data_IF_113622884489
#
_entry.id   IF_113622884489
#
_cell.length_a   1.000
_cell.length_b   1.000
_cell.length_c   1.000
_cell.angle_alpha   90.00
_cell.angle_beta   90.00
_cell.angle_gamma   90.00
#
_symmetry.space_group_name_H-M   'P 1'
#
loop_
_entity.id
_entity.type
_entity.pdbx_description
1 polymer ?
#
# COMPACT_ATOMS: atom_id res chain seq x y z
N UNK A 1 -25.58 -63.39 -34.97
CA UNK A 1 -25.43 -62.72 -33.67
C UNK A 1 -24.62 -62.03 -33.44
N UNK A 2 -24.49 -60.63 -33.49
CA UNK A 2 -23.10 -59.60 -33.60
C UNK A 2 -23.57 -58.59 -35.08
N UNK A 3 -24.48 -57.91 -34.61
CA UNK A 3 -25.03 -56.74 -35.95
C UNK A 3 -23.95 -55.37 -35.03
N UNK A 4 -23.07 -55.01 -35.36
CA UNK A 4 -22.07 -53.67 -35.05
C UNK A 4 -22.56 -52.28 -36.25
N UNK A 5 -23.52 -51.74 -35.22
CA UNK A 5 -24.68 -50.30 -35.65
C UNK A 5 -22.88 -49.42 -35.39
N UNK A 6 -22.82 -48.77 -36.80
CA UNK A 6 -22.05 -47.36 -36.59
C UNK A 6 -22.66 -46.05 -37.06
N UNK A 7 -22.69 -45.76 -35.27
CA UNK A 7 -23.56 -44.40 -34.95
C UNK A 7 -22.81 -43.32 -35.51
N UNK A 8 -23.35 -42.39 -36.69
CA UNK A 8 -23.11 -41.12 -37.01
C UNK A 8 -23.70 -40.40 -36.65
N UNK A 9 -22.47 -39.57 -35.81
CA UNK A 9 -23.39 -38.39 -34.96
C UNK A 9 -23.62 -36.98 -36.11
N UNK A 10 -24.85 -37.04 -36.29
CA UNK A 10 -25.25 -35.76 -37.02
C UNK A 10 -25.15 -34.65 -35.98
N UNK A 11 -24.39 -33.77 -36.05
CA UNK A 11 -24.10 -32.33 -35.71
C UNK A 11 -25.62 -31.32 -36.38
N UNK A 12 -26.43 -31.45 -35.51
CA UNK A 12 -27.60 -30.46 -35.45
C UNK A 12 -27.14 -29.28 -34.78
N UNK A 13 -26.36 -28.09 -35.80
CA UNK A 13 -26.22 -26.43 -35.18
C UNK A 13 -27.69 -26.20 -35.14
N UNK A 14 -28.20 -25.31 -33.97
CA UNK A 14 -29.24 -24.67 -33.30
C UNK A 14 -28.93 -23.40 -33.33
N UNK A 15 -29.47 -22.75 -34.79
CA UNK A 15 -29.40 -21.35 -35.07
C UNK A 15 -30.43 -20.80 -34.62
N UNK A 16 -30.57 -20.06 -33.25
CA UNK A 16 -31.33 -19.19 -32.32
C UNK A 16 -30.38 -17.33 -32.71
N UNK A 17 -31.68 -17.36 -33.92
CA UNK A 17 -31.87 -16.07 -34.36
C UNK A 17 -32.46 -14.85 -33.04
N UNK A 18 -31.47 -14.76 -32.61
CA UNK A 18 -31.81 -13.17 -31.73
C UNK A 18 -31.66 -11.99 -32.34
N UNK A 19 -33.12 -11.61 -32.66
CA UNK A 19 -33.20 -10.01 -33.35
C UNK A 19 -32.31 -8.95 -32.93
N UNK A 20 -31.60 -8.71 -33.77
CA UNK A 20 -30.85 -7.32 -34.02
C UNK A 20 -31.49 -6.10 -33.05
N UNK A 21 -31.43 -5.73 -32.08
CA UNK A 21 -31.16 -4.20 -31.16
C UNK A 21 -29.43 -3.99 -31.29
N UNK A 22 -29.39 -3.08 -32.35
CA UNK A 22 -28.17 -2.66 -31.87
C UNK A 22 -27.63 -1.44 -30.62
N UNK A 23 -27.57 -2.32 -30.33
CA UNK A 23 -26.82 -1.36 -28.59
C UNK A 23 -25.31 -1.35 -29.45
N UNK A 24 -24.61 0.35 -29.44
CA UNK A 24 -23.31 0.32 -29.83
C UNK A 24 -23.04 0.32 -28.43
N UNK A 25 -23.13 -0.73 -27.52
CA UNK A 25 -22.21 -0.46 -26.56
C UNK A 25 -20.44 -1.21 -27.06
N UNK A 26 -19.95 0.47 -27.38
CA UNK A 26 -18.63 -0.02 -27.23
C UNK A 26 -18.04 -0.63 -26.38
N UNK A 27 -17.17 -1.41 -26.33
CA UNK A 27 -16.17 -2.68 -25.23
C UNK A 27 -15.57 -1.72 -24.97
N UNK A 28 -16.05 -0.54 -23.70
CA UNK A 28 -14.43 -0.16 -23.72
C UNK A 28 -13.93 -1.20 -22.74
N UNK A 29 -12.51 -1.55 -23.02
CA UNK A 29 -11.49 -1.82 -22.55
C UNK A 29 -11.63 -1.31 -21.21
N UNK A 30 -11.05 -1.65 -19.92
CA UNK A 30 -10.67 -1.07 -18.71
C UNK A 30 -9.82 -0.41 -18.81
N UNK A 31 -9.42 0.99 -18.39
CA UNK A 31 -8.62 1.68 -18.68
C UNK A 31 -7.50 1.02 -17.81
N UNK A 32 -6.28 1.22 -18.07
CA UNK A 32 -5.31 1.23 -17.12
C UNK A 32 -4.95 1.90 -15.73
N UNK A 33 -4.55 0.71 -14.66
CA UNK A 33 -4.68 1.27 -13.20
C UNK A 33 -3.62 1.91 -12.68
N UNK A 34 -2.46 1.90 -13.86
CA UNK A 34 -0.93 2.45 -13.28
C UNK A 34 -0.75 2.13 -11.77
N UNK A 35 -1.38 0.46 -11.20
CA UNK A 35 -0.90 0.09 -9.85
C UNK A 35 0.44 -0.35 -10.23
N UNK A 36 1.55 0.06 -8.99
CA UNK A 36 2.86 -0.36 -9.18
C UNK A 36 2.93 -1.76 -8.01
N UNK A 37 1.81 -1.41 -7.34
CA UNK A 37 1.48 -2.44 -6.30
C UNK A 37 0.42 -3.42 -6.29
N UNK A 38 0.39 -4.77 -5.78
CA UNK A 38 -0.88 -5.68 -5.57
C UNK A 38 -1.15 -6.24 -4.38
N UNK A 39 -2.28 -6.51 -4.10
CA UNK A 39 -2.44 -7.35 -2.72
C UNK A 39 -1.91 -8.67 -2.59
N UNK A 40 -1.84 -9.40 -1.98
CA UNK A 40 -1.19 -11.15 -1.74
C UNK A 40 -1.94 -10.62 -0.53
N UNK A 41 -2.81 -11.91 -1.17
CA UNK A 41 -3.73 -13.28 0.29
C UNK A 41 -2.73 -14.00 0.83
N UNK A 42 -3.26 -14.38 2.01
CA UNK A 42 -2.73 -15.33 2.94
C UNK A 42 -3.25 -16.33 3.55
N UNK A 43 -3.42 -17.17 3.17
CA UNK A 43 -4.11 -18.78 3.81
C UNK A 43 -3.18 -19.68 3.69
N UNK A 44 -2.24 -19.65 5.53
CA UNK A 44 -1.71 -20.80 5.92
C UNK A 44 -2.06 -20.92 7.34
N UNK A 45 -1.49 -22.76 7.44
CA UNK A 45 -1.70 -23.19 8.33
C UNK A 45 -0.87 -24.09 8.81
N UNK A 46 -0.12 -23.58 10.28
CA UNK A 46 0.82 -24.41 11.24
C UNK A 46 0.30 -25.13 12.18
N UNK A 47 1.03 -26.60 12.30
CA UNK A 47 0.66 -27.95 13.29
C UNK A 47 1.65 -28.43 13.85
N UNK A 48 1.35 -28.86 15.13
CA UNK A 48 2.78 -29.64 15.84
C UNK A 48 2.69 -30.78 15.05
N UNK A 49 3.77 -31.70 15.25
CA UNK A 49 3.90 -32.99 14.94
C UNK A 49 2.77 -33.95 15.27
N UNK A 50 2.10 -33.81 16.53
CA UNK A 50 0.74 -34.56 17.02
C UNK A 50 -0.60 -33.91 16.31
N UNK A 51 -0.23 -32.80 15.00
CA UNK A 51 -1.72 -32.40 14.85
C UNK A 51 -2.10 -31.67 15.15
N UNK A 52 -1.68 -30.61 16.40
CA UNK A 52 -2.52 -30.10 17.60
C UNK A 52 -1.73 -28.17 16.51
N UNK A 53 -2.71 -27.19 16.28
CA UNK A 53 -2.65 -26.24 16.00
C UNK A 53 -1.14 -25.59 16.92
N UNK A 54 -0.49 -25.02 15.97
CA UNK A 54 0.47 -23.69 16.49
C UNK A 54 -0.61 -22.70 16.75
N UNK A 55 -0.83 -22.33 17.93
CA UNK A 55 -1.94 -21.24 18.27
C UNK A 55 -0.93 -19.83 18.61
N UNK A 56 -1.18 -18.56 18.18
CA UNK A 56 -0.22 -17.30 18.34
C UNK A 56 1.32 -17.61 17.85
N UNK A 57 1.55 -18.26 17.31
CA UNK A 57 3.16 -17.93 16.80
C UNK A 57 3.34 -17.16 15.80
N UNK A 58 4.40 -16.35 15.87
CA UNK A 58 4.98 -15.26 14.98
C UNK A 58 5.36 -15.83 13.97
N UNK A 59 4.45 -15.41 12.62
CA UNK A 59 5.41 -15.23 11.47
C UNK A 59 5.80 -14.64 10.38
N UNK A 60 6.85 -14.18 10.07
CA UNK A 60 7.43 -13.32 9.32
C UNK A 60 7.48 -13.77 7.87
N UNK A 61 7.71 -12.66 7.19
CA UNK A 61 7.60 -13.08 5.72
C UNK A 61 8.63 -11.89 5.12
N UNK A 62 9.24 -12.28 4.07
CA UNK A 62 10.22 -11.86 3.64
C UNK A 62 10.27 -11.60 1.75
N UNK A 63 11.03 -10.59 0.97
CA UNK A 63 10.83 -11.04 -0.77
C UNK A 63 11.82 -11.65 -1.00
N UNK A 64 11.93 -12.94 -1.70
CA UNK A 64 13.07 -13.46 -2.35
C UNK A 64 14.38 -12.62 -2.72
N UNK A 65 15.83 -13.23 -2.32
CA UNK A 65 17.00 -11.86 -2.77
C UNK A 65 17.11 -10.99 -1.48
N UNK A 66 16.40 -10.37 -0.86
CA UNK A 66 16.34 -9.95 0.56
C UNK A 66 17.72 -10.58 1.20
N UNK A 67 18.96 -9.61 1.13
CA UNK A 67 19.75 -9.82 1.75
C UNK A 67 20.32 -10.46 3.19
N UNK A 68 19.07 -9.86 4.05
CA UNK A 68 18.42 -9.96 5.06
C UNK A 68 17.30 -10.61 5.74
N UNK A 69 17.42 -12.06 6.71
CA UNK A 69 16.61 -12.25 6.79
C UNK A 69 16.10 -11.49 8.35
N UNK A 70 16.32 -10.43 8.78
CA UNK A 70 16.23 -9.36 9.29
C UNK A 70 15.58 -8.16 9.11
N UNK A 71 14.64 -8.36 7.27
CA UNK A 71 13.60 -7.05 7.27
C UNK A 71 12.39 -7.82 6.63
N UNK A 72 11.70 -7.94 8.04
CA UNK A 72 10.01 -8.79 7.00
C UNK A 72 9.54 -7.45 6.46
N UNK A 73 9.20 -8.22 4.93
CA UNK A 73 8.07 -7.46 4.57
C UNK A 73 6.01 -7.21 4.89
N UNK A 74 6.28 -8.37 5.74
CA UNK A 74 5.01 -8.45 6.93
C UNK A 74 5.28 -9.66 7.84
N UNK A 75 4.38 -9.31 8.92
CA UNK A 75 4.24 -10.17 10.32
C UNK A 75 3.20 -10.42 10.55
N UNK A 76 2.44 -11.80 10.86
CA UNK A 76 1.04 -11.75 11.95
C UNK A 76 1.63 -12.89 12.73
N UNK A 77 0.68 -13.25 13.81
CA UNK A 77 0.35 -14.57 14.50
C UNK A 77 -0.56 -15.29 14.16
N UNK A 78 -0.57 -16.83 14.43
CA UNK A 78 -1.24 -17.22 13.76
C UNK A 78 -2.61 -17.76 14.87
N UNK A 79 -4.17 -17.76 14.66
CA UNK A 79 -5.07 -17.73 15.31
C UNK A 79 -5.07 -18.41 16.05
N UNK A 80 -5.81 -19.25 17.33
CA UNK A 80 -6.50 -20.09 18.26
C UNK A 80 -6.61 -21.55 17.21
N UNK A 81 -6.62 -21.33 16.42
CA UNK A 81 -6.84 -22.67 15.37
C UNK A 81 -5.47 -22.70 14.40
N UNK A 82 -4.55 -22.54 14.77
CA UNK A 82 -3.43 -22.38 14.15
C UNK A 82 -3.21 -21.83 12.49
N UNK A 83 -4.10 -21.10 12.34
CA UNK A 83 -4.18 -20.38 10.98
C UNK A 83 -3.67 -18.87 10.91
N UNK A 84 -3.05 -18.42 9.92
CA UNK A 84 -2.45 -16.91 9.49
C UNK A 84 -3.59 -16.61 8.05
N UNK A 85 -4.43 -16.05 8.45
CA UNK A 85 -5.20 -15.19 7.80
C UNK A 85 -4.66 -12.99 7.36
N UNK A 86 -4.45 -12.88 6.28
CA UNK A 86 -4.35 -11.86 6.17
C UNK A 86 -3.85 -11.35 4.60
N UNK A 87 -3.85 -10.06 4.36
CA UNK A 87 -2.83 -9.57 3.39
C UNK A 87 -2.08 -8.48 3.65
N UNK A 88 -1.33 -7.80 2.21
CA UNK A 88 -0.12 -6.99 2.23
C UNK A 88 -0.28 -6.48 0.63
N UNK A 89 -0.07 -5.40 0.38
CA UNK A 89 0.43 -4.92 -0.60
C UNK A 89 1.98 -5.04 -1.37
N UNK A 90 2.50 -5.74 -1.92
CA UNK A 90 3.85 -5.78 -2.65
C UNK A 90 4.03 -5.10 -4.04
N UNK A 91 5.25 -5.07 -4.37
CA UNK A 91 5.28 -4.13 -5.42
C UNK A 91 4.57 -5.30 -6.69
N UNK A 92 4.43 -4.97 -7.93
CA UNK A 92 3.16 -6.04 -8.45
C UNK A 92 4.03 -6.89 -9.33
N UNK A 93 5.23 -6.82 -9.40
CA UNK A 93 6.20 -7.58 -10.36
C UNK A 93 6.62 -8.69 -9.47
N UNK A 94 6.61 -8.93 -7.74
CA UNK A 94 7.04 -9.94 -7.18
C UNK A 94 6.06 -10.80 -7.57
N UNK A 95 6.68 -12.25 -7.88
CA UNK A 95 5.81 -13.44 -7.87
C UNK A 95 6.29 -14.55 -6.96
N UNK A 96 7.50 -14.53 -6.08
CA UNK A 96 7.37 -15.24 -4.40
C UNK A 96 7.56 -14.48 -3.60
N UNK A 97 7.25 -15.03 -1.86
CA UNK A 97 7.51 -14.77 -0.72
C UNK A 97 7.93 -15.74 -0.14
N UNK A 98 8.91 -15.62 0.83
CA UNK A 98 9.82 -16.81 1.82
C UNK A 98 8.61 -16.07 3.11
N UNK A 99 8.16 -17.29 3.74
CA UNK A 99 7.74 -17.34 5.06
C UNK A 99 8.50 -18.18 5.68
N UNK A 100 8.96 -17.70 7.11
CA UNK A 100 9.60 -18.08 8.34
C UNK A 100 9.13 -18.10 9.61
N UNK A 101 9.13 -19.28 10.14
CA UNK A 101 8.69 -19.34 11.52
C UNK A 101 9.74 -19.98 12.07
N UNK A 102 9.88 -19.14 13.53
CA UNK A 102 11.07 -19.88 14.26
C UNK A 102 10.22 -20.91 15.36
N UNK A 103 10.00 -21.73 14.82
CA UNK A 103 9.11 -23.06 15.64
C UNK A 103 10.44 -24.23 15.93
N UNK A 104 10.50 -25.57 16.26
CA UNK A 104 10.75 -26.33 16.46
C UNK A 104 10.42 -27.28 15.63
N UNK A 105 11.04 -27.83 14.32
CA UNK A 105 10.54 -29.27 13.55
C UNK A 105 9.53 -28.51 12.30
N UNK A 106 9.21 -27.03 11.77
CA UNK A 106 9.17 -26.30 11.18
C UNK A 106 10.34 -26.22 9.83
N UNK A 107 9.93 -26.29 8.85
CA UNK A 107 11.47 -25.86 7.99
C UNK A 107 10.97 -24.31 8.09
N UNK A 108 12.39 -23.48 8.36
CA UNK A 108 12.76 -22.39 7.88
C UNK A 108 12.96 -21.83 6.52
N UNK A 109 12.47 -20.29 6.65
CA UNK A 109 12.29 -19.47 5.13
C UNK A 109 12.17 -20.82 4.14
N UNK A 110 10.85 -21.09 4.16
CA UNK A 110 10.30 -21.63 3.08
C UNK A 110 9.30 -20.57 2.16
N UNK A 111 10.16 -20.47 0.24
CA UNK A 111 9.77 -20.04 -0.28
C UNK A 111 8.43 -20.40 -0.96
N UNK A 112 7.33 -19.64 -1.01
CA UNK A 112 6.02 -19.70 -1.77
C UNK A 112 5.66 -19.34 -3.14
N UNK A 113 5.36 -19.48 -4.30
CA UNK A 113 4.91 -18.85 -5.23
C UNK A 113 3.47 -18.61 -5.21
N UNK A 114 3.68 -16.90 -5.66
CA UNK A 114 2.12 -16.25 -5.87
C UNK A 114 1.66 -17.27 -6.56
N UNK A 115 0.15 -17.77 -6.24
CA UNK A 115 -0.78 -18.16 -7.43
C UNK A 115 -2.14 -17.15 -6.91
N UNK A 116 -2.60 -16.85 -8.40
CA UNK A 116 -3.46 -15.74 -8.45
C UNK A 116 -3.51 -14.69 -7.25
N UNK A 117 -2.22 -13.76 -7.22
CA UNK A 117 -2.10 -13.17 -5.51
C UNK A 117 -2.34 -13.40 -4.22
N UNK A 118 -2.37 -14.75 -4.46
CA UNK A 118 -2.43 -15.81 -3.31
C UNK A 118 -1.11 -16.70 -2.53
N UNK A 119 -0.99 -17.09 -1.49
CA UNK A 119 -0.33 -17.92 -0.75
C UNK A 119 -1.11 -18.83 0.05
N UNK A 120 -1.16 -20.18 -0.47
CA UNK A 120 -1.94 -21.23 0.37
C UNK A 120 -1.09 -22.58 0.99
N UNK A 121 -0.69 -22.73 1.85
CA UNK A 121 -0.05 -24.16 2.44
C UNK A 121 -0.24 -23.97 3.95
N UNK A 122 0.08 -25.63 4.13
CA UNK A 122 -0.29 -26.21 5.52
C UNK A 122 1.08 -26.33 5.98
N UNK A 123 2.16 -26.06 7.00
CA UNK A 123 3.19 -26.09 7.66
C UNK A 123 2.54 -27.55 9.03
N UNK A 124 3.82 -28.62 8.43
CA UNK A 124 3.73 -29.30 9.57
C UNK A 124 4.83 -29.85 10.55
N UNK A 125 5.31 -29.45 11.61
CA UNK A 125 6.12 -29.82 12.50
C UNK A 125 6.50 -31.53 12.34
N UNK A 126 8.09 -31.50 12.31
CA UNK A 126 8.34 -33.13 12.23
C UNK A 126 8.66 -33.44 13.35
N UNK A 127 8.20 -34.64 14.24
CA UNK A 127 9.12 -34.76 15.11
C UNK A 127 10.58 -35.68 15.51
N UNK A 128 11.07 -35.15 16.52
CA UNK A 128 12.46 -36.14 16.84
C UNK A 128 13.48 -34.82 16.22
N UNK A 129 12.95 -33.79 15.43
CA UNK A 129 13.97 -32.45 14.84
C UNK A 129 14.40 -31.50 15.92
N UNK A 130 15.42 -32.16 16.90
CA UNK A 130 16.41 -30.96 17.81
C UNK A 130 16.85 -30.02 16.77
N UNK A 131 16.09 -29.24 16.63
CA UNK A 131 16.61 -27.42 16.62
C UNK A 131 17.74 -26.96 17.63
N UNK A 132 18.84 -26.94 17.71
CA UNK A 132 20.23 -26.85 19.05
C UNK A 132 19.57 -26.45 19.96
N UNK A 133 19.76 -26.62 21.20
CA UNK A 133 19.27 -26.64 22.65
C UNK A 133 19.23 -25.21 23.55
N UNK A 134 19.54 -24.15 22.52
CA UNK A 134 19.18 -22.58 23.11
C UNK A 134 18.14 -22.31 22.74
N UNK A 135 16.50 -22.67 21.80
CA UNK A 135 15.13 -22.01 21.64
C UNK A 135 14.30 -22.90 22.71
N UNK A 136 14.69 -24.13 22.64
CA UNK A 136 13.50 -24.96 23.53
C UNK A 136 13.35 -24.75 24.83
N UNK A 137 14.13 -23.46 25.44
CA UNK A 137 14.17 -23.27 26.86
C UNK A 137 12.78 -22.09 27.29
N UNK A 138 12.73 -21.40 26.32
CA UNK A 138 11.41 -20.57 26.19
C UNK A 138 9.95 -20.89 26.07
N UNK A 139 9.85 -21.81 25.07
CA UNK A 139 8.60 -21.97 24.94
C UNK A 139 7.53 -22.61 26.23
N UNK A 140 6.61 -22.41 26.33
CA UNK A 140 5.58 -22.32 27.24
C UNK A 140 5.63 -21.33 28.43
N UNK A 141 6.68 -20.92 28.42
CA UNK A 141 6.46 -19.36 29.15
C UNK A 141 5.57 -18.13 28.45
N UNK A 142 4.76 -17.25 29.23
CA UNK A 142 3.69 -16.19 28.95
C UNK A 142 3.86 -15.42 29.64
N UNK A 143 4.56 -14.12 30.01
CA UNK A 143 4.96 -13.39 30.95
C UNK A 143 3.93 -12.54 31.34
N UNK A 144 2.83 -11.94 30.60
CA UNK A 144 2.11 -10.93 31.05
C UNK A 144 0.30 -12.05 30.50
N UNK A 145 0.20 -12.72 30.15
CA UNK A 145 -0.73 -13.59 29.88
C UNK A 145 -1.83 -13.23 28.72
N UNK A 146 -1.19 -12.72 27.79
CA UNK A 146 -2.06 -12.48 26.60
C UNK A 146 -2.44 -13.34 25.72
N UNK A 147 -1.82 -14.31 26.24
CA UNK A 147 -1.98 -15.72 25.40
C UNK A 147 -0.70 -16.26 24.25
N UNK A 148 0.25 -15.05 24.20
CA UNK A 148 1.31 -15.57 23.44
C UNK A 148 2.81 -15.70 24.18
N UNK A 149 3.25 -17.11 23.65
CA UNK A 149 4.59 -17.01 24.23
C UNK A 149 5.62 -16.23 24.39
N UNK A 150 6.58 -16.16 25.20
CA UNK A 150 7.40 -15.25 25.34
C UNK A 150 8.69 -15.01 24.52
N UNK A 151 8.82 -16.71 23.34
CA UNK A 151 9.53 -16.85 22.74
C UNK A 151 8.75 -15.97 21.28
N UNK A 152 7.56 -16.06 21.05
CA UNK A 152 6.92 -15.13 19.60
C UNK A 152 6.10 -13.81 20.06
N UNK A 153 6.35 -13.42 21.57
CA UNK A 153 5.94 -11.92 21.68
C UNK A 153 7.37 -10.80 21.60
N UNK A 154 7.19 -9.65 21.03
CA UNK A 154 8.17 -8.74 20.71
C UNK A 154 8.29 -7.61 22.39
N UNK A 155 6.80 -8.38 22.64
CA UNK A 155 6.10 -7.18 24.26
C UNK A 155 6.45 -7.90 25.26
N UNK A 156 6.96 -9.33 26.06
CA UNK A 156 6.55 -10.30 26.78
C UNK A 156 6.39 -9.57 28.06
N UNK A 157 5.83 -8.47 28.50
CA UNK A 157 5.74 -7.71 29.74
C UNK A 157 4.78 -6.57 29.44
N UNK A 158 4.00 -6.47 28.45
CA UNK A 158 2.84 -5.60 28.19
C UNK A 158 1.84 -6.45 27.14
N UNK A 159 0.37 -6.84 28.39
CA UNK A 159 -0.82 -7.50 27.34
C UNK A 159 -1.30 -6.77 26.21
N UNK A 160 -1.24 -5.90 26.16
CA UNK A 160 -1.76 -4.67 25.19
C UNK A 160 -0.67 -4.76 23.75
N UNK A 161 0.20 -5.59 23.79
CA UNK A 161 1.34 -5.19 22.26
C UNK A 161 1.43 -6.64 22.35
N UNK A 162 2.26 -7.30 21.10
CA UNK A 162 2.70 -8.84 21.25
C UNK A 162 3.64 -8.79 19.91
N UNK A 163 3.27 -7.42 18.69
CA UNK A 163 4.24 -7.51 17.70
C UNK A 163 4.17 -6.13 17.14
N UNK A 164 4.90 -5.69 15.98
CA UNK A 164 5.39 -5.81 15.10
C UNK A 164 5.49 -5.24 13.87
N UNK A 165 4.31 -4.90 13.00
CA UNK A 165 4.48 -5.01 11.53
C UNK A 165 4.69 -3.63 10.87
N UNK A 166 5.71 -3.59 9.43
CA UNK A 166 6.12 -3.23 8.58
C UNK A 166 5.70 -2.51 7.46
N UNK A 167 5.96 -1.69 6.98
CA UNK A 167 5.48 -1.39 5.57
C UNK A 167 5.96 -0.37 4.90
N UNK A 168 6.91 -0.50 3.92
CA UNK A 168 7.01 -1.55 3.09
C UNK A 168 8.11 -2.49 3.90
N UNK A 169 8.98 -2.38 4.62
CA UNK A 169 9.52 -3.34 5.31
C UNK A 169 9.74 -2.62 6.38
N UNK A 170 10.57 -3.19 7.51
CA UNK A 170 11.16 -2.40 8.75
C UNK A 170 12.26 -1.47 7.62
N UNK A 171 13.16 -1.55 7.21
CA UNK A 171 14.55 -1.35 6.99
C UNK A 171 14.47 -0.83 5.35
N UNK A 172 12.93 -0.68 4.65
CA UNK A 172 12.66 -0.34 3.23
C UNK A 172 11.73 1.07 3.04
N UNK A 173 11.88 1.49 2.47
CA UNK A 173 11.31 3.04 2.36
C UNK A 173 10.11 3.06 1.12
N UNK A 174 8.92 3.49 0.95
CA UNK A 174 8.01 3.15 0.15
C UNK A 174 8.36 5.07 -0.82
N UNK A 175 8.31 4.63 -1.86
CA UNK A 175 8.46 6.25 -2.54
C UNK A 175 6.93 6.83 -3.30
N UNK A 176 6.73 8.13 -3.08
CA UNK A 176 5.11 8.66 -3.47
C UNK A 176 6.14 9.71 -4.58
N UNK A 177 5.52 9.62 -5.89
CA UNK A 177 5.94 11.11 -6.76
C UNK A 177 4.48 11.62 -7.20
N UNK A 178 4.40 13.16 -7.24
CA UNK A 178 3.55 13.64 -7.42
C UNK A 178 3.64 15.11 -8.23
N UNK A 179 2.96 14.95 -9.15
CA UNK A 179 2.69 16.11 -10.01
C UNK A 179 1.63 17.57 -9.66
N UNK A 180 2.21 18.66 -9.42
CA UNK A 180 1.20 19.09 -8.58
C UNK A 180 0.56 20.51 -9.21
N UNK A 181 0.44 20.45 -10.42
CA UNK A 181 -0.21 21.57 -11.58
C UNK A 181 -1.44 21.11 -12.18
N UNK A 182 -2.10 20.20 -11.17
CA UNK A 182 -3.51 19.76 -11.85
C UNK A 182 -4.24 20.68 -11.63
N UNK A 183 -5.13 20.78 -12.45
CA UNK A 183 -5.98 20.34 -13.65
C UNK A 183 -4.51 20.52 -14.79
N UNK A 184 -3.63 20.89 -14.78
CA UNK A 184 -2.84 21.01 -16.18
C UNK A 184 -1.57 20.40 -16.07
N UNK A 185 -1.30 19.38 -17.00
CA UNK A 185 -0.28 18.75 -16.95
C UNK A 185 1.22 18.84 -16.46
N UNK A 186 1.79 20.33 -16.73
CA UNK A 186 2.77 20.45 -17.05
C UNK A 186 3.90 19.61 -17.52
N UNK A 187 5.12 19.39 -17.59
CA UNK A 187 6.66 18.79 -18.45
C UNK A 187 6.36 17.22 -17.68
N UNK A 188 5.41 16.81 -16.64
CA UNK A 188 5.11 14.95 -16.31
C UNK A 188 6.53 14.63 -16.11
N UNK A 189 7.14 15.31 -15.12
CA UNK A 189 9.04 14.57 -15.34
C UNK A 189 8.74 13.48 -13.65
N UNK A 190 7.60 13.69 -12.38
CA UNK A 190 7.16 13.12 -11.38
C UNK A 190 7.99 13.15 -10.08
N UNK A 191 8.23 14.52 -10.38
CA UNK A 191 9.15 15.34 -9.42
C UNK A 191 8.89 16.69 -8.79
N UNK A 192 7.52 16.94 -9.14
CA UNK A 192 6.84 18.56 -8.34
C UNK A 192 6.97 18.42 -6.73
N UNK A 193 6.69 17.07 -6.18
CA UNK A 193 7.36 16.27 -5.05
C UNK A 193 7.75 15.02 -4.46
N UNK A 194 8.43 14.83 -4.09
CA UNK A 194 8.60 13.06 -4.15
C UNK A 194 8.89 13.08 -2.43
N UNK A 195 7.92 12.03 -2.20
CA UNK A 195 7.95 11.39 -0.65
C UNK A 195 8.42 10.06 -0.24
N UNK A 196 9.34 10.02 0.24
CA UNK A 196 9.39 8.61 0.90
C UNK A 196 8.55 8.57 2.13
N UNK A 197 7.78 7.27 2.62
CA UNK A 197 6.95 7.08 3.56
C UNK A 197 7.56 5.63 3.80
N UNK A 198 7.09 5.31 5.39
CA UNK A 198 7.51 3.95 6.22
C UNK A 198 6.93 3.86 7.56
N UNK A 199 5.56 2.97 7.65
CA UNK A 199 5.07 2.68 8.82
C UNK A 199 5.73 1.68 9.38
N UNK A 200 5.61 1.87 10.76
CA UNK A 200 5.50 0.94 11.91
C UNK A 200 4.48 0.50 12.27
N UNK A 201 4.13 -0.72 13.01
CA UNK A 201 2.51 -0.10 13.37
C UNK A 201 2.87 -1.68 14.41
N UNK A 202 2.47 -1.24 15.51
CA UNK A 202 2.15 -2.05 17.59
C UNK A 202 0.92 -2.62 16.91
N UNK A 203 0.97 -4.25 17.10
CA UNK A 203 -0.03 -5.27 16.98
C UNK A 203 -0.34 -5.33 18.73
N UNK A 204 -1.34 -5.65 18.93
CA UNK A 204 -1.74 -6.59 19.86
C UNK A 204 -2.01 -8.33 19.15
N UNK A 205 -2.16 -9.86 20.11
CA UNK A 205 -2.07 -10.50 20.15
C UNK A 205 -2.99 -11.03 18.69
N UNK A 206 -4.03 -10.43 18.42
CA UNK A 206 -5.22 -10.69 17.39
C UNK A 206 -4.99 -9.68 16.14
N UNK A 207 -3.58 -9.29 16.21
CA UNK A 207 -3.27 -8.39 14.98
C UNK A 207 -3.78 -6.79 15.23
N UNK A 208 -4.74 -6.76 16.21
CA UNK A 208 -5.58 -4.97 16.48
C UNK A 208 -4.34 -4.47 16.56
N UNK A 209 -4.36 -2.97 15.94
CA UNK A 209 -3.37 -1.83 15.93
C UNK A 209 -3.39 -1.32 17.68
N UNK A 210 -2.36 -0.83 17.95
CA UNK A 210 -2.30 -0.12 19.00
C UNK A 210 -1.65 1.09 19.08
N UNK A 211 -0.81 1.64 18.25
CA UNK A 211 -0.02 2.54 17.99
C UNK A 211 0.49 2.39 16.62
N UNK A 212 0.69 3.92 16.04
CA UNK A 212 1.47 3.47 14.74
C UNK A 212 2.20 4.96 14.64
N UNK A 213 3.53 4.39 14.00
CA UNK A 213 4.62 5.61 13.64
C UNK A 213 4.31 5.45 12.09
N UNK A 214 3.90 6.91 11.35
CA UNK A 214 3.99 6.91 9.75
C UNK A 214 5.12 7.77 9.62
N UNK A 215 5.93 7.47 9.36
CA UNK A 215 7.14 8.44 9.37
C UNK A 215 7.38 8.59 7.66
N UNK A 216 7.40 10.19 7.73
CA UNK A 216 8.13 10.52 5.91
C UNK A 216 9.26 11.13 5.84
N UNK A 217 9.72 11.59 4.53
CA UNK A 217 11.21 12.50 4.57
C UNK A 217 10.52 13.00 2.86
N UNK A 218 10.41 13.81 2.52
CA UNK A 218 10.92 14.55 1.37
C UNK A 218 12.25 14.48 0.87
N UNK A 219 12.29 13.65 -0.34
CA UNK A 219 13.77 13.79 -0.98
C UNK A 219 13.61 14.87 -1.82
N UNK A 220 12.45 15.73 -2.63
CA UNK A 220 12.92 16.46 -3.66
C UNK A 220 11.08 17.17 -3.94
N UNK A 221 11.33 18.42 -4.39
CA UNK A 221 10.25 18.76 -4.70
C UNK A 221 10.86 19.92 -5.91
N UNK A 222 10.48 19.24 -7.07
CA UNK A 222 10.83 20.16 -8.48
C UNK A 222 9.68 21.47 -8.54
N UNK A 223 8.84 21.63 -8.24
CA UNK A 223 7.55 22.57 -8.19
C UNK A 223 8.36 23.97 -7.63
N UNK A 224 7.46 25.28 -7.86
CA UNK A 224 7.53 26.64 -7.88
C UNK A 224 6.97 27.01 -6.85
N UNK A 225 5.05 25.83 -5.98
CA UNK A 225 4.79 26.54 -5.66
C UNK A 225 4.84 26.08 -4.29
N UNK A 226 4.59 25.90 -2.87
CA UNK A 226 4.61 25.94 -1.30
C UNK A 226 3.65 24.96 -1.34
N UNK A 227 4.42 23.38 -1.84
CA UNK A 227 2.80 22.31 -1.03
C UNK A 227 3.55 21.68 0.33
N UNK A 228 2.60 21.61 0.59
CA UNK A 228 2.10 20.57 1.87
C UNK A 228 1.50 18.89 1.35
N UNK A 229 1.33 18.20 2.83
CA UNK A 229 1.36 16.72 1.98
C UNK A 229 0.37 16.14 3.65
N UNK A 230 -0.69 15.63 3.13
CA UNK A 230 -1.86 14.85 4.14
C UNK A 230 -1.65 13.60 3.63
N UNK A 231 -2.37 12.76 4.44
CA UNK A 231 -2.74 10.83 4.32
C UNK A 231 -4.03 11.15 5.00
N UNK A 232 -5.16 10.50 4.03
CA UNK A 232 -6.35 10.08 4.31
C UNK A 232 -6.46 9.03 5.14
N UNK A 233 -7.24 8.68 5.70
CA UNK A 233 -7.27 7.28 6.35
C UNK A 233 -8.36 6.84 5.77
N UNK A 234 -8.44 5.35 5.96
CA UNK A 234 -9.89 4.53 5.49
C UNK A 234 -10.85 5.32 6.50
N UNK A 235 -12.34 5.73 5.76
CA UNK A 235 -13.54 5.90 6.86
C UNK A 235 -14.19 5.02 7.70
N UNK A 236 -14.31 3.88 6.83
CA UNK A 236 -14.86 2.85 7.37
C UNK A 236 -15.43 2.13 8.74
N UNK A 237 -14.24 2.30 9.46
CA UNK A 237 -14.44 2.24 11.11
C UNK A 237 -13.92 3.06 12.34
N UNK A 238 -14.23 4.60 11.98
CA UNK A 238 -13.72 5.33 12.95
C UNK A 238 -15.00 5.52 14.19
N UNK A 239 -16.05 4.79 14.21
CA UNK A 239 -17.24 4.63 15.08
C UNK A 239 -17.35 3.07 15.45
N UNK A 240 -17.02 2.51 16.49
CA UNK A 240 -17.92 1.51 17.30
C UNK A 240 -18.71 2.41 18.36
N UNK A 241 -19.63 2.40 17.45
CA UNK A 241 -20.56 3.16 18.68
C UNK A 241 -21.02 4.88 18.46
N UNK A 242 -20.31 5.56 17.53
CA UNK A 242 -20.07 6.33 17.36
C UNK A 242 -18.48 7.59 17.93
N UNK A 243 -17.77 6.85 18.06
CA UNK A 243 -16.25 7.01 18.53
C UNK A 243 -15.64 7.02 17.70
N UNK A 244 -14.37 7.88 16.95
CA UNK A 244 -13.15 8.06 16.87
C UNK A 244 -12.15 6.64 17.31
N UNK A 245 -11.77 6.28 16.30
CA UNK A 245 -10.33 4.94 16.84
C UNK A 245 -9.30 5.05 17.08
N UNK A 246 -8.80 6.29 16.28
CA UNK A 246 -7.74 6.94 16.91
C UNK A 246 -7.97 7.58 18.01
N UNK A 247 -7.22 7.98 18.94
CA UNK A 247 -7.38 8.56 20.29
C UNK A 247 -6.58 9.93 19.76
N UNK A 248 -5.18 10.13 19.77
CA UNK A 248 -4.58 11.12 19.50
C UNK A 248 -3.75 10.96 17.95
N UNK A 249 -3.27 11.90 17.44
CA UNK A 249 -2.08 12.28 16.45
C UNK A 249 -1.09 13.24 16.73
N UNK A 250 0.03 13.24 16.47
CA UNK A 250 1.32 13.98 17.01
C UNK A 250 2.21 13.81 16.35
N UNK A 251 3.11 14.99 16.36
CA UNK A 251 4.48 14.81 15.72
C UNK A 251 4.58 15.56 14.01
N UNK A 252 3.85 16.20 13.81
CA UNK A 252 3.60 16.73 12.59
C UNK A 252 4.04 18.19 12.83
N UNK A 253 4.82 18.43 11.34
CA UNK A 253 5.20 19.83 11.14
C UNK A 253 4.33 20.71 10.38
N UNK A 254 3.53 21.42 11.49
CA UNK A 254 3.02 22.61 10.71
C UNK A 254 3.15 23.64 11.05
N UNK A 255 3.05 25.21 9.54
CA UNK A 255 4.23 25.84 10.30
C UNK A 255 3.18 27.34 9.47
N UNK A 256 2.46 26.74 9.05
CA UNK A 256 1.56 27.67 8.12
C UNK A 256 0.04 27.91 8.99
N UNK A 257 -0.88 28.49 8.45
CA UNK A 257 -2.07 28.74 9.55
C UNK A 257 -3.41 28.16 8.48
N UNK A 258 -3.19 27.33 7.68
CA UNK A 258 -4.27 26.84 7.08
C UNK A 258 -5.17 25.24 7.12
N UNK A 259 -3.97 24.76 7.24
CA UNK A 259 -4.34 23.19 8.10
C UNK A 259 -5.04 23.43 9.56
N UNK A 260 -6.38 23.06 9.59
CA UNK A 260 -7.32 23.28 10.82
C UNK A 260 -7.23 21.72 12.08
N UNK A 261 -6.33 21.91 12.73
CA UNK A 261 -7.03 20.51 13.36
C UNK A 261 -7.81 20.35 14.67
N UNK A 262 -8.66 19.40 14.68
CA UNK A 262 -9.28 19.23 16.07
C UNK A 262 -8.56 18.71 17.55
N UNK A 263 -8.47 18.99 18.40
CA UNK A 263 -8.09 18.05 19.27
C UNK A 263 -7.39 16.81 19.60
N UNK A 264 -7.39 15.96 19.11
CA UNK A 264 -7.09 14.81 18.89
C UNK A 264 -5.75 14.91 17.57
N UNK A 265 -5.86 16.07 16.68
CA UNK A 265 -4.54 16.34 15.53
C UNK A 265 -4.62 15.94 14.50
N UNK A 266 -6.47 15.52 13.92
CA UNK A 266 -6.62 15.43 12.83
C UNK A 266 -7.49 16.05 12.57
N UNK A 267 -7.79 16.09 11.50
CA UNK A 267 -9.07 16.79 11.08
C UNK A 267 -10.33 16.10 10.73
N UNK A 268 -11.44 16.27 10.22
CA UNK A 268 -12.39 15.65 9.73
C UNK A 268 -13.13 14.64 10.37
N UNK A 269 -13.78 14.49 11.49
CA UNK A 269 -13.68 13.51 12.17
C UNK A 269 -12.66 12.47 12.50
N UNK A 270 -11.77 12.52 12.18
CA UNK A 270 -10.71 11.36 12.00
C UNK A 270 -10.16 11.06 11.37
N UNK A 271 -10.22 11.59 10.00
CA UNK A 271 -9.39 11.07 8.50
C UNK A 271 -8.58 11.38 7.73
N UNK A 272 -7.94 12.79 8.27
CA UNK A 272 -6.90 12.90 7.20
C UNK A 272 -5.56 13.48 8.71
N UNK A 273 -4.77 12.93 7.97
CA UNK A 273 -3.56 12.96 9.07
C UNK A 273 -2.46 14.23 8.27
N UNK A 274 -2.05 15.29 8.69
CA UNK A 274 -0.77 15.85 7.66
C UNK A 274 0.41 15.99 8.42
N UNK A 275 1.51 14.94 7.62
CA UNK A 275 2.39 15.41 8.03
C UNK A 275 3.81 16.97 8.06
N UNK A 276 3.01 17.43 6.84
CA UNK A 276 3.58 18.83 6.77
C UNK A 276 2.73 19.49 5.78
N UNK A 277 2.61 20.81 6.64
CA UNK A 277 1.80 22.03 5.45
C UNK A 277 2.61 22.44 4.40
N UNK A 278 4.12 22.70 4.48
CA UNK A 278 4.45 23.27 3.63
C UNK A 278 5.77 22.40 3.53
N UNK A 279 6.49 21.75 2.84
CA UNK A 279 7.67 21.34 1.64
C UNK A 279 8.75 22.50 2.70
N UNK A 280 8.77 23.43 2.59
CA UNK A 280 10.08 24.07 2.75
C UNK A 280 10.37 24.51 3.92
N UNK A 281 9.61 24.53 4.99
CA UNK A 281 9.82 23.94 6.14
C UNK A 281 10.88 23.20 6.87
N UNK A 282 10.77 22.17 5.52
CA UNK A 282 11.78 20.95 6.41
C UNK A 282 12.99 21.33 5.51
N UNK A 283 13.42 22.10 4.87
CA UNK A 283 14.74 22.47 4.24
C UNK A 283 14.67 23.86 4.39
N UNK A 284 14.61 24.50 5.84
CA UNK A 284 15.16 25.73 6.43
C UNK A 284 14.64 26.94 5.57
N UNK A 285 13.39 26.55 5.12
CA UNK A 285 12.64 27.53 4.39
C UNK A 285 13.14 28.16 2.71
N UNK A 286 14.19 27.13 2.00
CA UNK A 286 14.26 26.97 0.57
C UNK A 286 13.38 27.49 -0.06
N UNK A 287 13.05 28.38 -1.02
CA UNK A 287 12.65 28.49 -1.99
C UNK A 287 12.82 28.50 -3.46
N UNK A 288 13.82 27.94 -3.56
CA UNK A 288 14.51 27.17 -4.90
C UNK A 288 13.58 25.76 -4.79
N UNK A 289 13.96 24.65 -6.28
CA UNK A 289 14.10 23.84 -6.41
C UNK A 289 14.81 22.74 -5.51
N UNK A 290 14.14 21.46 -5.20
CA UNK A 290 15.04 20.94 -4.13
C UNK A 290 15.34 19.62 -5.02
N UNK A 291 16.56 19.09 -5.21
CA UNK A 291 17.03 17.89 -5.35
C UNK A 291 16.51 17.23 -6.63
N UNK A 292 16.17 18.16 -7.44
CA UNK A 292 15.90 17.58 -9.01
C UNK A 292 16.32 18.26 -9.95
N UNK A 293 17.18 19.62 -9.86
CA UNK A 293 18.36 19.96 -10.64
C UNK A 293 19.75 19.77 -10.98
N UNK A 294 19.83 19.20 -12.20
CA UNK A 294 21.56 18.34 -12.10
C UNK A 294 22.54 19.20 -11.66
N UNK A 295 23.96 19.21 -11.11
CA UNK A 295 24.71 19.94 -10.58
C UNK A 295 24.63 20.79 -9.38
N UNK A 296 23.03 20.96 -8.67
CA UNK A 296 22.95 21.56 -7.69
C UNK A 296 23.60 20.75 -6.37
N UNK A 297 23.48 21.27 -5.21
CA UNK A 297 24.26 20.69 -4.08
C UNK A 297 22.76 19.97 -3.11
N UNK A 298 22.96 18.77 -3.01
CA UNK A 298 22.34 17.79 -2.96
C UNK A 298 21.38 18.52 -1.16
N UNK A 299 20.02 19.02 -0.75
CA UNK A 299 19.62 19.22 0.35
C UNK A 299 19.09 17.73 1.64
N UNK A 300 18.94 17.98 2.37
CA UNK A 300 18.81 17.10 3.59
C UNK A 300 17.67 17.47 4.03
N UNK A 301 16.03 17.06 3.77
CA UNK A 301 15.53 17.48 4.41
C UNK A 301 15.37 16.82 6.17
N UNK A 302 14.49 17.34 6.49
CA UNK A 302 14.19 16.54 8.17
C UNK A 302 12.99 16.07 8.00
N UNK A 303 13.18 14.63 9.07
CA UNK A 303 12.04 13.65 8.36
C UNK A 303 11.02 14.19 9.28
N UNK A 304 10.20 13.73 9.11
CA UNK A 304 8.78 14.08 9.60
C UNK A 304 8.07 12.55 10.44
N UNK A 305 7.92 12.02 11.63
CA UNK A 305 7.14 10.84 12.27
C UNK A 305 6.24 11.44 12.96
N UNK A 306 4.77 11.18 12.11
CA UNK A 306 3.23 11.20 12.50
C UNK A 306 3.25 10.23 13.22
N UNK A 307 2.69 10.38 14.90
CA UNK A 307 2.71 9.14 15.79
C UNK A 307 0.88 9.55 16.29
N UNK A 308 0.52 8.09 16.02
CA UNK A 308 -1.15 7.88 16.29
C UNK A 308 -1.35 6.88 17.20
N UNK A 309 -1.97 7.09 18.06
CA UNK A 309 -2.73 6.23 19.16
C UNK A 309 -3.74 5.90 19.15
N UNK A 310 -4.68 4.18 19.32
CA UNK A 310 -5.57 4.44 19.16
C UNK A 310 -6.53 4.10 20.51
N UNK A 311 -7.77 4.40 20.60
CA UNK A 311 -8.48 4.30 22.02
C UNK A 311 -9.06 2.74 22.60
N UNK A 312 -8.75 1.99 22.16
CA UNK A 312 -8.06 0.55 22.08
C UNK A 312 -7.18 -0.23 21.09
N UNK A 313 -6.68 -1.41 21.62
CA UNK A 313 -6.40 -1.96 20.63
C UNK A 313 -7.36 -2.44 19.20
N UNK A 314 -7.06 -1.16 17.91
CA UNK A 314 -8.56 -1.31 17.11
C UNK A 314 -8.60 -2.77 15.83
N UNK A 315 -9.62 -3.41 16.10
CA UNK A 315 -9.47 -4.42 15.07
C UNK A 315 -8.97 -4.17 13.64
N UNK A 316 -8.46 -4.57 12.87
CA UNK A 316 -8.38 -4.10 11.13
C UNK A 316 -9.49 -5.33 10.82
N UNK A 317 -10.44 -5.79 11.46
CA UNK A 317 -11.89 -6.51 10.82
C UNK A 317 -11.91 -6.03 9.19
N UNK A 318 -12.11 -6.32 8.64
CA UNK A 318 -12.68 -6.80 7.16
C UNK A 318 -14.00 -6.68 7.46
N UNK A 319 -14.31 -5.38 6.89
CA UNK A 319 -15.98 -4.84 6.63
C UNK A 319 -16.69 -5.58 5.61
N UNK A 320 -17.59 -6.71 6.08
CA UNK A 320 -18.18 -7.68 5.23
C UNK A 320 -19.53 -7.02 4.84
N UNK A 321 -19.49 -5.61 4.75
CA UNK A 321 -21.17 -5.14 4.63
C UNK A 321 -21.07 -4.79 3.14
N UNK A 322 -22.38 -5.64 2.23
CA UNK A 322 -22.87 -4.75 1.20
C UNK A 322 -22.48 -3.50 0.18
N UNK A 323 -20.71 -3.75 0.28
CA UNK A 323 -20.54 -3.02 -1.06
C UNK A 323 -19.51 -4.24 -2.21
N UNK A 324 -20.51 -4.72 -3.09
CA UNK A 324 -20.44 -5.46 -3.80
C UNK A 324 -19.31 -5.01 -4.76
N UNK A 325 -18.02 -4.91 -4.40
CA UNK A 325 -16.79 -4.58 -5.52
C UNK A 325 -15.95 -6.10 -5.79
N UNK A 326 -15.91 -6.40 -7.06
CA UNK A 326 -15.19 -8.20 -6.88
C UNK A 326 -13.51 -7.56 -6.79
N UNK A 327 -13.51 -6.84 -5.58
CA UNK A 327 -12.20 -7.24 -5.28
C UNK A 327 -12.56 -7.29 -3.58
N UNK A 328 -12.19 -8.53 -3.37
CA UNK A 328 -12.31 -9.26 -2.18
C UNK A 328 -11.16 -9.08 -1.41
N UNK A 329 -10.83 -8.38 -0.09
CA UNK A 329 -9.85 -9.13 0.54
C UNK A 329 -9.42 -7.68 1.45
N UNK A 330 -10.05 -6.59 1.38
CA UNK A 330 -9.24 -5.76 2.35
C UNK A 330 -9.79 -5.75 3.70
N UNK A 331 -8.97 -5.84 4.98
CA UNK A 331 -8.88 -5.73 6.34
C UNK A 331 -8.99 -3.93 6.20
N UNK A 332 -9.09 -3.41 7.04
CA UNK A 332 -9.87 -1.61 7.07
C UNK A 332 -8.52 -1.07 7.34
N UNK A 333 -7.22 -1.21 7.65
CA UNK A 333 -6.46 -0.62 7.50
C UNK A 333 -5.13 -1.25 7.04
N UNK A 334 -5.75 -1.68 5.67
CA UNK A 334 -4.26 -2.02 4.83
C UNK A 334 -3.36 -1.07 4.18
N UNK A 335 -2.38 -1.21 4.55
CA UNK A 335 -1.46 0.11 3.97
C UNK A 335 -0.81 -0.54 2.17
N UNK A 336 -0.37 0.56 1.69
CA UNK A 336 -0.51 1.68 2.11
C UNK A 336 -1.65 2.56 2.08
N UNK A 337 -1.98 4.11 2.64
CA UNK A 337 -3.07 4.49 2.84
C UNK A 337 -3.37 5.98 1.74
N UNK A 338 -4.05 6.12 1.65
CA UNK A 338 -4.42 7.32 0.23
C UNK A 338 -3.80 8.69 0.72
N UNK A 339 -2.38 9.04 0.29
CA UNK A 339 -1.61 10.02 0.53
C UNK A 339 -1.77 11.30 -0.30
N UNK A 340 -2.20 12.42 -0.35
CA UNK A 340 -2.44 13.39 -1.07
C UNK A 340 -1.81 14.43 -0.78
N UNK A 341 -1.51 15.68 -2.30
CA UNK A 341 -0.41 16.80 -2.18
C UNK A 341 -1.71 18.20 -1.68
N UNK A 342 -1.20 19.27 -0.97
CA UNK A 342 -1.75 19.76 -0.84
C UNK A 342 -1.23 21.04 -1.29
N UNK A 343 -1.80 21.40 -2.87
CA UNK A 343 -1.01 22.54 -3.65
C UNK A 343 -1.12 23.68 -3.23
N UNK A 344 0.42 24.49 -3.07
CA UNK A 344 0.46 26.12 -2.74
C UNK A 344 -0.38 26.26 -1.50
N UNK A 345 -0.14 25.69 -0.92
CA UNK A 345 -0.86 25.80 0.74
C UNK A 345 -2.40 26.14 1.02
N UNK A 346 -2.96 25.57 -0.19
CA UNK A 346 -4.30 25.59 -0.17
C UNK A 346 -5.13 24.08 0.32
N UNK A 347 -5.57 23.97 1.49
CA UNK A 347 -5.97 22.69 2.14
C UNK A 347 -7.30 21.70 1.13
N UNK A 348 -7.47 22.60 0.69
CA UNK A 348 -8.67 21.59 0.07
C UNK A 348 -8.48 21.50 -1.82
N UNK A 349 -7.12 21.92 -2.32
CA UNK A 349 -6.74 21.51 -3.91
C UNK A 349 -5.76 20.45 -3.30
N UNK A 350 -6.71 19.51 -3.31
CA UNK A 350 -5.76 17.96 -2.69
C UNK A 350 -5.32 16.97 -4.38
N UNK A 351 -5.03 16.53 -4.44
CA UNK A 351 -3.91 15.69 -5.76
C UNK A 351 -3.77 14.49 -4.85
N UNK A 352 -4.42 13.40 -5.30
CA UNK A 352 -4.84 11.93 -5.06
C UNK A 352 -4.12 11.18 -6.40
N UNK A 353 -4.07 10.02 -6.04
CA UNK A 353 -3.55 8.23 -6.36
C UNK A 353 -5.08 8.51 -7.41
N UNK A 354 -4.90 7.95 -8.45
CA UNK A 354 -6.01 7.05 -9.34
C UNK A 354 -6.81 6.55 -8.46
N UNK A 355 -7.84 6.01 -8.48
CA UNK A 355 -9.06 4.81 -7.65
C UNK A 355 -8.94 5.71 -6.40
N UNK A 356 -8.65 6.78 -5.71
CA UNK A 356 -8.84 7.58 -4.56
C UNK A 356 -9.27 8.87 -5.32
N UNK A 357 -10.45 9.20 -3.62
CA UNK A 357 -11.38 10.21 -3.95
C UNK A 357 -10.47 11.51 -2.76
N UNK A 358 -11.09 12.86 -2.82
CA UNK A 358 -10.62 13.53 -2.03
C UNK A 358 -11.29 13.33 -0.78
N UNK A 359 -10.63 13.84 0.22
CA UNK A 359 -11.35 14.38 1.59
C UNK A 359 -12.55 14.96 1.29
N UNK A 360 -13.78 14.70 2.61
CA UNK A 360 -14.99 15.56 2.75
C UNK A 360 -14.89 16.87 2.34
N UNK A 361 -13.90 17.57 3.13
CA UNK A 361 -13.68 18.99 3.23
C UNK A 361 -13.56 19.74 1.90
N UNK A 362 -12.77 18.95 0.77
CA UNK A 362 -12.08 19.19 -0.28
C UNK A 362 -13.04 19.10 -1.27
N UNK A 363 -13.97 18.22 -1.55
CA UNK A 363 -14.86 17.51 -2.42
C UNK A 363 -15.47 18.99 -3.25
N UNK A 364 -16.44 19.73 -2.65
CA UNK A 364 -16.62 20.81 -2.74
C UNK A 364 -15.96 21.93 -3.84
N UNK A 365 -14.58 21.96 -3.13
CA UNK A 365 -13.78 22.64 -4.29
C UNK A 365 -12.65 22.00 -5.22
N UNK A 366 -13.11 20.83 -5.21
CA UNK A 366 -12.23 20.35 -5.90
C UNK A 366 -13.60 19.97 -7.14
N UNK A 367 -14.77 19.79 -7.05
CA UNK A 367 -15.13 19.46 -8.22
C UNK A 367 -15.60 20.33 -8.91
N UNK A 368 -15.17 21.62 -9.18
CA UNK A 368 -14.83 22.73 -9.74
C UNK A 368 -13.64 22.22 -10.67
N UNK A 369 -12.91 21.85 -10.41
CA UNK A 369 -11.48 21.43 -11.31
C UNK A 369 -11.75 20.06 -12.32
N UNK A 370 -12.75 19.23 -11.71
CA UNK A 370 -13.11 18.10 -13.00
C UNK A 370 -13.35 18.07 -13.96
N UNK A 371 -12.33 17.77 -14.97
CA UNK A 371 -12.68 17.78 -16.58
C UNK A 371 -11.90 19.36 -16.85
N UNK A 372 -11.56 20.15 -16.04
CA UNK A 372 -11.04 21.24 -16.73
C UNK A 372 -9.45 21.02 -17.22
N UNK A 373 -8.81 21.67 -17.65
CA UNK A 373 -7.42 21.77 -18.11
C UNK A 373 -7.36 20.45 -19.00
N UNK A 374 -5.94 19.44 -18.68
CA UNK A 374 -5.79 18.27 -18.85
C UNK A 374 -6.38 16.95 -17.99
N UNK A 375 -7.49 17.61 -17.25
CA UNK A 375 -7.84 16.46 -16.21
C UNK A 375 -9.19 16.04 -16.90
N UNK A 376 -9.11 14.92 -16.75
CA UNK A 376 -10.33 13.62 -17.73
C UNK A 376 -10.92 13.20 -16.32
N UNK A 377 -11.12 13.56 -14.70
CA UNK A 377 -12.39 13.34 -13.76
C UNK A 377 -13.31 13.52 -14.05
N UNK A 378 -14.32 12.68 -14.01
CA UNK A 378 -15.89 12.69 -14.20
C UNK A 378 -16.28 12.37 -12.67
N UNK A 379 -17.37 13.76 -12.67
CA UNK A 379 -17.36 13.83 -11.18
C UNK A 379 -18.45 12.74 -11.10
N UNK A 380 -18.15 11.61 -10.20
CA UNK A 380 -19.28 10.34 -9.93
C UNK A 380 -19.62 11.23 -8.44
N UNK A 381 -20.83 10.97 -8.25
CA UNK A 381 -21.55 10.79 -7.15
C UNK A 381 -21.69 9.52 -6.48
N UNK A 382 -20.57 9.78 -5.07
CA UNK A 382 -20.73 9.28 -3.66
C UNK A 382 -20.31 7.68 -4.24
N UNK A 383 -18.78 7.65 -4.57
CA UNK A 383 -17.91 6.52 -4.28
C UNK A 383 -16.50 6.76 -3.25
N UNK A 384 -16.09 6.54 -2.18
CA UNK A 384 -15.01 6.79 -1.45
C UNK A 384 -13.86 6.39 -2.88
N UNK A 385 -13.85 5.15 -3.91
CA UNK A 385 -12.82 4.53 -4.45
C UNK A 385 -13.34 4.72 -6.01
N UNK A 386 -13.34 6.31 -6.15
CA UNK A 386 -13.73 6.16 -7.94
C UNK A 386 -12.39 6.11 -9.03
N UNK A 387 -12.76 4.49 -9.66
CA UNK A 387 -11.44 3.97 -10.73
C UNK A 387 -11.09 5.41 -11.05
N UNK A 388 -11.61 6.55 -11.71
CA UNK A 388 -11.72 7.53 -12.59
C UNK A 388 -11.68 8.68 -12.53
N UNK A 389 -11.24 8.86 -11.44
CA UNK A 389 -10.42 10.43 -10.51
C UNK A 389 -8.83 10.48 -10.87
N UNK A 390 -8.65 11.59 -10.99
CA UNK A 390 -7.01 11.74 -10.98
C UNK A 390 -6.11 11.19 -12.44
N UNK A 391 -7.16 11.80 -13.65
CA UNK A 391 -6.47 11.24 -14.86
C UNK A 391 -6.36 12.22 -15.60
N UNK A 392 -5.37 11.97 -16.40
CA UNK A 392 -5.20 13.01 -17.60
C UNK A 392 -6.27 12.52 -18.81
N UNK A 393 -6.09 13.66 -19.68
CA UNK A 393 -7.19 12.97 -20.66
C UNK A 393 -6.32 12.60 -22.17
N UNK A 394 -5.16 13.20 -21.97
CA UNK A 394 -3.70 11.94 -22.30
C UNK A 394 -3.41 10.50 -21.99
N UNK A 395 -4.38 9.98 -22.43
CA UNK A 395 -3.77 8.51 -21.68
C UNK A 395 -4.27 8.01 -20.55
N UNK A 396 -5.30 8.80 -19.49
CA UNK A 396 -5.35 8.36 -18.42
C UNK A 396 -4.10 8.09 -17.33
N UNK A 397 -3.19 9.06 -18.03
CA UNK A 397 -2.01 8.71 -16.74
C UNK A 397 -2.33 9.64 -15.59
N UNK A 398 -1.54 9.39 -14.39
CA UNK A 398 -1.72 9.56 -12.95
C UNK A 398 -1.17 11.04 -12.80
N UNK A 399 -1.55 11.69 -11.35
CA UNK A 399 -1.08 12.49 -10.57
C UNK A 399 -0.02 12.29 -10.18
N UNK A 400 -0.53 11.01 -9.48
CA UNK A 400 0.78 10.08 -8.32
C UNK A 400 0.84 8.41 -8.73
N UNK A 401 2.34 8.75 -8.45
CA UNK A 401 2.38 7.17 -8.48
C UNK A 401 3.20 6.86 -6.90
N UNK A 402 2.62 5.56 -6.49
CA UNK A 402 2.85 5.11 -5.39
C UNK A 402 3.64 3.86 -5.69
N UNK A 403 4.97 3.48 -4.92
CA UNK A 403 5.83 2.11 -4.94
C UNK A 403 6.34 2.31 -3.51
N UNK A 404 5.52 0.82 -3.64
CA UNK A 404 6.24 -0.46 -2.26
C UNK A 404 7.76 -0.24 -2.31
N UNK A 405 8.40 0.34 -2.51
CA UNK A 405 10.46 0.29 -2.62
C UNK A 405 10.47 1.66 -3.24
N UNK A 406 12.21 1.96 -3.04
CA UNK A 406 12.91 3.02 -3.10
C UNK A 406 12.38 3.42 -4.58
N UNK A 407 12.37 4.67 -5.39
CA UNK A 407 12.23 4.88 -6.53
C UNK A 407 12.87 6.34 -6.95
N UNK A 408 13.92 6.01 -7.96
CA UNK A 408 14.80 6.92 -8.62
C UNK A 408 14.12 8.20 -9.65
N UNK A 409 13.74 9.30 -9.11
CA UNK A 409 13.09 10.32 -9.89
C UNK A 409 13.69 10.64 -10.98
N UNK A 410 13.29 11.57 -12.14
CA UNK A 410 13.77 11.84 -12.91
C UNK A 410 13.88 13.18 -12.70
N UNK A 411 14.86 13.88 -13.46
CA UNK A 411 15.49 15.42 -13.41
C UNK A 411 14.53 15.96 -14.19
N UNK A 412 14.29 17.88 -13.60
CA UNK A 412 13.26 18.49 -13.91
C UNK A 412 13.02 18.63 -15.11
N UNK A 413 12.14 18.96 -15.61
CA UNK A 413 12.10 19.08 -17.24
C UNK A 413 11.79 17.18 -17.68
N UNK A 414 12.16 16.35 -17.31
CA UNK A 414 12.59 14.89 -17.89
C UNK A 414 11.22 14.05 -17.88
N UNK A 415 10.46 14.31 -18.40
CA UNK A 415 9.50 13.36 -18.48
C UNK A 415 9.46 11.92 -18.19
N UNK A 416 8.55 11.55 -17.39
CA UNK A 416 9.04 9.62 -16.84
C UNK A 416 9.23 8.87 -17.97
N UNK A 417 8.79 8.85 -19.25
CA UNK A 417 8.51 8.65 -19.87
C UNK A 417 9.72 8.86 -21.18
N UNK A 418 10.42 9.50 -21.07
CA UNK A 418 12.05 9.33 -21.28
C UNK A 418 12.52 9.18 -20.44
N UNK A 419 12.76 9.15 -19.25
CA UNK A 419 13.74 8.98 -18.14
C UNK A 419 13.44 6.74 -18.13
N UNK A 420 12.36 6.57 -18.29
CA UNK A 420 12.24 5.22 -18.19
C UNK A 420 11.42 4.63 -19.78
N UNK A 421 12.50 4.21 -19.98
CA UNK A 421 12.38 3.50 -21.15
C UNK A 421 10.75 2.85 -21.86
N UNK A 422 10.69 1.54 -20.23
CA UNK A 422 9.34 0.77 -20.72
C UNK A 422 8.61 1.15 -19.85
N UNK A 423 7.89 2.33 -19.53
CA UNK A 423 6.86 3.38 -18.75
C UNK A 423 5.50 3.05 -19.73
N UNK A 424 5.83 3.70 -21.21
CA UNK A 424 4.99 3.54 -22.24
C UNK A 424 4.77 2.54 -22.84
N UNK A 425 4.79 1.07 -22.61
CA UNK A 425 4.70 -0.27 -22.97
C UNK A 425 4.07 -0.74 -21.69
N UNK A 426 4.82 0.03 -20.59
CA UNK A 426 3.79 -1.30 -19.46
C UNK A 426 2.12 -0.48 -19.27
N UNK A 427 1.98 0.66 -19.31
CA UNK A 427 1.01 1.10 -19.62
C UNK A 427 0.26 0.90 -20.60
N UNK A 428 0.66 0.47 -21.50
CA UNK A 428 0.00 -0.27 -22.83
C UNK A 428 -0.14 -1.49 -22.72
N UNK A 429 0.07 -1.86 -21.85
CA UNK A 429 -0.65 -3.29 -21.20
C UNK A 429 0.58 -4.53 -21.84
N UNK A 430 1.87 -4.15 -22.17
CA UNK A 430 2.73 -4.88 -23.17
C UNK A 430 3.68 -5.55 -22.11
N UNK A 431 3.49 -5.78 -20.98
CA UNK A 431 4.09 -6.13 -19.99
C UNK A 431 5.29 -5.47 -18.63
N UNK A 432 6.29 -5.41 -18.36
CA UNK A 432 7.25 -4.52 -17.37
C UNK A 432 6.36 -4.09 -16.32
N UNK A 433 5.57 -5.03 -15.24
CA UNK A 433 5.28 -4.42 -14.19
C UNK A 433 6.57 -3.82 -13.36
N UNK A 434 8.12 -3.78 -13.81
CA UNK A 434 9.17 -3.79 -12.98
C UNK A 434 9.80 -2.56 -13.83
N UNK A 435 9.23 -1.93 -14.96
CA UNK A 435 9.77 -0.85 -15.94
C UNK A 435 10.93 0.16 -14.82
N UNK A 436 10.34 -0.18 -13.57
CA UNK A 436 10.94 1.65 -12.76
C UNK A 436 12.66 0.82 -11.87
N UNK A 437 12.82 -0.41 -12.44
CA UNK A 437 14.14 -1.05 -11.76
C UNK A 437 15.08 -0.62 -12.32
N UNK A 438 16.41 -0.24 -11.59
CA UNK A 438 17.93 -0.23 -12.27
C UNK A 438 18.38 -1.49 -13.25
N UNK A 439 17.71 -1.59 -14.08
CA UNK A 439 17.92 -2.67 -15.35
C UNK A 439 18.92 -2.16 -16.20
N UNK A 440 19.88 -2.71 -17.05
CA UNK A 440 20.14 -2.63 -18.31
C UNK A 440 18.65 -2.33 -19.52
N UNK A 441 18.72 -1.23 -19.85
CA UNK A 441 17.75 -0.91 -21.16
C UNK A 441 16.30 -0.19 -20.79
N UNK A 442 16.41 0.01 -18.91
CA UNK A 442 15.16 0.49 -18.63
C UNK A 442 15.34 1.82 -18.55
N UNK A 443 16.21 2.38 -18.68
CA UNK A 443 16.57 3.92 -17.89
C UNK A 443 17.44 4.33 -18.52
N UNK A 444 17.14 5.82 -19.11
CA UNK A 444 18.08 6.71 -18.87
C UNK A 444 18.60 7.52 -18.10
N UNK A 445 19.76 6.78 -17.73
CA UNK A 445 20.77 7.69 -16.36
C UNK A 445 20.90 8.68 -16.56
N UNK A 446 20.98 9.37 -17.69
CA UNK A 446 21.32 11.05 -17.83
C UNK A 446 20.27 11.62 -17.76
N UNK A 447 19.19 11.31 -17.44
CA UNK A 447 17.65 11.79 -16.78
C UNK A 447 17.00 11.32 -15.34
N UNK A 448 17.95 10.83 -14.72
CA UNK A 448 17.71 10.52 -13.31
C UNK A 448 18.60 11.50 -12.55
N UNK A 449 17.74 12.06 -11.42
CA UNK A 449 18.65 12.50 -10.44
C UNK A 449 19.16 11.57 -9.72
N UNK A 450 20.43 11.91 -9.13
CA UNK A 450 21.41 11.66 -8.12
C UNK A 450 22.11 11.84 -7.18
#
# INVERSE_FOLDING_TARGET
MKNSITLSVLFVSFIILFGCKKSNEKLELPKFDYATTKDVNINLKYLSADNKPLKYVLVNFYYPGSKNSSDPVYKALTDSNGVLKGNFAAPAYKTAIIVDLKYPGISRNTGLLLQDNAINATFKAVAGTSTSSIHAKTLGVDSDGDGVEDAFDEFPNDVKRAYTKYYPSKNTWGTLVFEDNWPNKGDYDMNDLVVNYNYAIVCDYRGWYVEMDCNYKVLAAGATYSNGFGVNLPYTTLFTGGSPVIKSVTGQKLTENYVRLGPAGFDENGINIFPFDNHRSLFNGNTGMINTVKGSAKLVGDPVTVKLAFVNPASPTMYNGRYNTSRVGFTLWDVPFNPFLMRNMESKHEIHQIGYGPSSSAKPYIFSFYGAGDDASVPQLYSEFPSDLYRTKDGGKPWVLNFAEGFDYPTEYSSISKAYLHYDEWRAGLGYADWYLDKPGYRDSNLIYR
#
